data_IF_940743010531
#
_entry.id   IF_940743010531
#
_cell.length_a   1.000
_cell.length_b   1.000
_cell.length_c   1.000
_cell.angle_alpha   90.00
_cell.angle_beta   90.00
_cell.angle_gamma   90.00
#
_symmetry.space_group_name_H-M   'P 1'
#
loop_
_entity.id
_entity.type
_entity.pdbx_description
1 polymer ?
#
# COMPACT_ATOMS: atom_id res chain seq x y z
N UNK A 1 -29.21 10.34 27.99
CA UNK A 1 -28.11 9.80 27.98
C UNK A 1 -27.57 8.59 27.35
N UNK A 2 -26.68 8.59 26.30
CA UNK A 2 -26.55 7.75 25.25
C UNK A 2 -25.72 8.34 24.11
N UNK A 3 -24.23 8.27 24.60
CA UNK A 3 -23.49 8.81 23.52
C UNK A 3 -23.31 7.54 22.72
N UNK A 4 -23.43 8.22 20.88
CA UNK A 4 -22.55 7.40 20.22
C UNK A 4 -21.71 8.99 20.17
N UNK A 5 -20.85 9.02 20.24
CA UNK A 5 -19.61 9.81 19.75
C UNK A 5 -19.07 8.82 18.79
N UNK A 6 -19.85 9.17 17.19
CA UNK A 6 -19.44 9.40 16.27
C UNK A 6 -18.63 10.49 15.93
N UNK A 7 -17.25 9.95 16.39
CA UNK A 7 -15.66 10.94 15.74
C UNK A 7 -16.63 11.63 14.99
N UNK A 8 -16.70 13.38 15.22
CA UNK A 8 -16.78 14.14 13.76
C UNK A 8 -15.44 14.58 13.15
N UNK A 9 -15.43 13.72 12.16
CA UNK A 9 -14.29 13.42 10.58
C UNK A 9 -14.91 14.73 10.34
N UNK A 10 -14.27 16.52 10.74
CA UNK A 10 -14.68 17.25 9.97
C UNK A 10 -14.44 17.37 8.41
N UNK A 11 -15.10 16.80 7.62
CA UNK A 11 -15.66 17.73 6.44
C UNK A 11 -14.73 18.52 5.08
N UNK A 12 -13.44 18.41 5.11
CA UNK A 12 -12.49 18.41 4.21
C UNK A 12 -11.38 17.89 3.51
N UNK A 13 -12.22 16.90 3.37
CA UNK A 13 -11.22 15.80 2.04
C UNK A 13 -9.85 15.13 2.56
N UNK A 14 -9.49 15.42 3.72
CA UNK A 14 -7.89 14.26 4.08
C UNK A 14 -9.16 12.75 3.68
N UNK A 15 -8.15 12.21 2.94
CA UNK A 15 -8.35 10.74 2.65
C UNK A 15 -7.57 9.90 3.30
N UNK A 16 -8.23 8.75 3.03
CA UNK A 16 -7.01 7.78 3.44
C UNK A 16 -5.73 8.09 3.53
N UNK A 17 -5.37 7.69 1.93
CA UNK A 17 -4.04 8.50 1.32
C UNK A 17 -3.11 9.44 1.85
N UNK A 18 -4.12 10.27 2.02
CA UNK A 18 -3.39 11.46 2.49
C UNK A 18 -2.72 11.27 4.02
N UNK A 19 -3.76 10.30 4.99
CA UNK A 19 -2.83 9.93 6.15
C UNK A 19 -1.48 8.44 5.75
N UNK A 20 -2.17 8.01 5.22
CA UNK A 20 -0.50 6.95 4.18
C UNK A 20 0.49 7.88 4.00
N UNK A 21 0.69 9.18 3.39
CA UNK A 21 1.19 9.62 2.89
C UNK A 21 2.11 10.76 3.28
N UNK A 22 1.20 10.85 4.67
CA UNK A 22 1.65 12.26 5.52
C UNK A 22 2.10 11.01 6.87
N UNK A 23 2.08 9.82 6.66
CA UNK A 23 2.96 8.99 7.88
C UNK A 23 1.90 8.46 8.87
N UNK A 24 0.72 9.26 9.08
CA UNK A 24 0.07 9.41 10.05
C UNK A 24 -0.49 8.23 10.35
N UNK A 25 -0.12 7.23 11.31
CA UNK A 25 -0.47 5.75 11.42
C UNK A 25 -1.52 5.67 12.62
N UNK A 26 -1.60 6.26 13.90
CA UNK A 26 -2.64 6.79 14.32
C UNK A 26 -4.18 7.26 13.98
N UNK A 27 -4.65 7.80 12.45
CA UNK A 27 -5.51 8.28 12.07
C UNK A 27 -5.78 6.91 10.86
N UNK A 28 -4.76 6.48 10.32
CA UNK A 28 -5.06 4.89 9.67
C UNK A 28 -5.45 3.92 10.58
N UNK A 29 -4.91 4.00 11.40
CA UNK A 29 -5.67 2.89 12.50
C UNK A 29 -7.22 3.05 13.08
N UNK A 30 -7.19 4.10 13.60
CA UNK A 30 -8.82 4.48 13.53
C UNK A 30 -10.06 4.36 12.34
N UNK A 31 -9.11 4.65 11.14
CA UNK A 31 -9.95 4.74 9.91
C UNK A 31 -9.96 2.80 9.79
N UNK A 32 -9.06 1.80 9.83
CA UNK A 32 -9.66 0.54 10.04
C UNK A 32 -9.98 -0.05 10.98
N UNK A 33 -10.32 0.28 11.98
CA UNK A 33 -11.26 0.17 13.12
C UNK A 33 -13.10 -0.30 12.23
N UNK A 34 -13.27 0.65 11.43
CA UNK A 34 -14.54 1.25 11.00
C UNK A 34 -14.91 0.78 9.65
N UNK A 35 -13.76 0.27 9.14
CA UNK A 35 -13.51 0.00 7.38
C UNK A 35 -12.41 -0.56 7.04
N UNK A 36 -12.59 -0.75 5.73
CA UNK A 36 -11.96 -2.19 5.30
C UNK A 36 -10.68 -1.32 4.34
N UNK A 37 -9.26 -1.75 5.27
CA UNK A 37 -8.00 -1.09 4.51
C UNK A 37 -8.15 -1.35 3.33
N UNK A 38 -8.31 -2.35 2.42
CA UNK A 38 -7.68 -2.75 1.01
C UNK A 38 -9.21 -1.95 0.52
N UNK A 39 -9.28 -0.96 0.23
CA UNK A 39 -10.26 -0.35 -0.65
C UNK A 39 -9.31 0.97 -1.61
N UNK A 40 -9.80 1.02 -2.80
CA UNK A 40 -9.13 1.94 -3.63
C UNK A 40 -9.50 3.61 -3.12
N UNK A 41 -8.86 4.69 -3.35
CA UNK A 41 -9.42 5.90 -3.31
C UNK A 41 -10.19 6.39 -4.42
N UNK A 42 -9.94 7.58 -4.66
CA UNK A 42 -10.32 8.35 -5.92
C UNK A 42 -9.47 8.32 -7.37
N UNK A 43 -8.03 7.69 -6.85
CA UNK A 43 -6.81 7.49 -7.82
C UNK A 43 -6.61 6.22 -8.26
N UNK A 44 -7.72 5.56 -7.52
CA UNK A 44 -7.64 3.76 -8.04
C UNK A 44 -7.11 3.14 -7.22
N UNK A 45 -6.49 3.87 -6.12
CA UNK A 45 -4.89 3.36 -5.32
C UNK A 45 -5.31 2.99 -3.85
N UNK A 46 -4.34 1.81 -3.61
CA UNK A 46 -5.06 1.26 -1.90
C UNK A 46 -4.04 1.97 -1.41
N UNK A 47 -4.12 2.08 0.30
CA UNK A 47 -3.14 2.62 1.07
C UNK A 47 -2.08 1.77 1.18
N UNK A 48 -1.75 0.27 0.53
CA UNK A 48 -0.45 -0.12 0.38
C UNK A 48 0.01 0.26 -0.87
N UNK A 49 -0.60 0.51 -1.82
CA UNK A 49 0.31 0.89 -3.11
C UNK A 49 0.70 2.47 -2.55
N UNK A 50 0.05 3.54 -1.85
CA UNK A 50 0.48 4.64 -1.36
C UNK A 50 1.82 4.68 -0.84
N UNK A 51 1.81 3.64 0.01
CA UNK A 51 3.29 3.49 1.07
C UNK A 51 4.26 2.81 0.04
N UNK A 52 4.03 2.02 -0.96
CA UNK A 52 5.05 1.67 -1.57
C UNK A 52 5.54 2.56 -2.66
N UNK A 53 4.87 3.20 -3.58
CA UNK A 53 5.07 3.94 -4.28
C UNK A 53 5.95 5.62 -3.59
N UNK A 54 5.87 5.61 -2.11
CA UNK A 54 6.65 6.98 -1.00
C UNK A 54 7.33 6.11 -0.93
N UNK A 55 7.89 4.61 -0.76
CA UNK A 55 9.11 4.10 -0.03
C UNK A 55 9.39 4.19 1.32
N UNK A 56 7.94 4.25 1.87
CA UNK A 56 7.43 4.44 3.19
C UNK A 56 7.44 2.79 4.29
N UNK A 57 8.93 2.21 4.07
CA UNK A 57 8.34 1.08 4.73
C UNK A 57 7.85 0.92 5.97
N UNK A 58 7.95 1.42 6.91
CA UNK A 58 7.41 1.49 8.00
C UNK A 58 5.96 1.82 8.32
N UNK A 59 5.38 2.31 7.40
CA UNK A 59 4.13 2.39 6.87
C UNK A 59 3.46 1.14 6.41
N UNK A 60 4.31 0.72 5.23
CA UNK A 60 3.96 -0.62 4.33
C UNK A 60 3.66 -1.13 5.50
N UNK A 61 4.79 -2.01 6.75
CA UNK A 61 4.54 -2.87 7.67
C UNK A 61 3.84 -2.16 8.46
N UNK A 62 3.15 -1.16 8.92
CA UNK A 62 2.03 -0.92 9.75
C UNK A 62 1.02 -1.24 9.04
N UNK A 63 0.41 -1.75 8.06
CA UNK A 63 -0.59 -1.81 7.39
C UNK A 63 -0.62 -3.19 6.94
N UNK A 64 0.19 -3.91 6.62
CA UNK A 64 0.28 -5.40 6.69
C UNK A 64 0.14 -6.04 8.53
N UNK A 65 1.51 -5.65 8.82
CA UNK A 65 1.53 -6.48 10.40
C UNK A 65 0.26 -6.14 11.14
N UNK A 66 -0.25 -4.87 11.48
CA UNK A 66 -1.09 -4.31 12.12
C UNK A 66 -2.19 -4.38 11.99
N UNK A 67 -2.50 -3.75 10.80
CA UNK A 67 -3.94 -3.83 10.05
C UNK A 67 -4.53 -5.19 9.13
N UNK A 68 -3.81 -6.10 8.95
CA UNK A 68 -4.04 -7.16 8.09
C UNK A 68 -4.08 -6.74 6.58
N UNK A 69 -3.83 -6.03 5.93
CA UNK A 69 -3.53 -5.57 4.90
C UNK A 69 -3.29 -6.23 3.79
N UNK A 70 -3.98 -7.04 2.49
CA UNK A 70 -3.59 -7.85 2.02
C UNK A 70 -2.40 -7.30 1.00
N UNK A 71 -1.38 -8.59 1.01
CA UNK A 71 -0.03 -7.95 0.25
C UNK A 71 -0.65 -8.25 -1.28
N UNK A 72 -1.58 -8.96 -1.72
CA UNK A 72 -2.03 -8.74 -2.99
C UNK A 72 -3.01 -8.56 -3.71
N UNK A 73 -3.25 -7.24 -2.71
CA UNK A 73 -4.15 -6.48 -3.24
C UNK A 73 -3.79 -5.39 -4.63
N UNK A 74 -4.50 -5.43 -5.29
CA UNK A 74 -4.29 -4.83 -6.46
C UNK A 74 -5.49 -3.54 -6.87
N UNK A 75 -4.70 -2.39 -7.54
CA UNK A 75 -5.07 -1.22 -8.07
C UNK A 75 -5.94 -1.18 -9.32
N UNK A 76 -6.86 -0.51 -9.53
CA UNK A 76 -7.17 -0.39 -10.54
C UNK A 76 -7.24 -0.98 -12.08
N UNK A 77 -5.36 -0.87 -11.90
CA UNK A 77 -4.49 -1.32 -13.16
C UNK A 77 -3.82 -2.27 -13.16
N UNK A 78 -4.36 -3.34 -12.24
CA UNK A 78 -3.92 -4.63 -11.37
C UNK A 78 -2.38 -4.71 -10.95
N UNK A 79 -2.31 -3.65 -10.63
CA UNK A 79 -0.33 -3.38 -9.95
C UNK A 79 -0.99 -3.33 -8.64
N UNK A 80 0.20 -4.28 -8.33
CA UNK A 80 0.19 -4.56 -6.43
C UNK A 80 1.44 -4.03 -5.68
N UNK A 81 1.13 -3.80 -4.26
CA UNK A 81 2.49 -3.22 -4.07
C UNK A 81 3.86 -3.19 -4.11
N UNK A 82 3.80 -4.78 -5.08
CA UNK A 82 5.40 -4.84 -5.23
C UNK A 82 5.48 -4.21 -6.57
N UNK A 83 4.72 -3.86 -7.22
CA UNK A 83 5.25 -3.74 -9.06
C UNK A 83 5.62 -1.80 -8.30
N UNK A 84 4.85 -1.22 -7.65
CA UNK A 84 5.13 0.71 -7.43
C UNK A 84 6.52 0.33 -6.33
N UNK A 85 6.58 -0.54 -5.73
CA UNK A 85 8.33 -0.52 -4.99
C UNK A 85 9.17 -1.26 -6.21
N UNK A 86 9.43 -2.09 -7.26
CA UNK A 86 9.61 -2.01 -7.93
C UNK A 86 10.38 -1.18 -8.92
N UNK A 87 9.07 -0.17 -9.38
CA UNK A 87 9.48 0.64 -10.08
C UNK A 87 9.72 1.88 -9.51
N UNK A 88 9.77 2.44 -8.57
CA UNK A 88 10.20 3.37 -7.97
C UNK A 88 11.52 3.43 -7.23
N UNK A 89 12.14 2.05 -7.07
CA UNK A 89 13.90 1.68 -6.72
C UNK A 89 13.50 1.47 -5.12
N UNK A 90 12.24 1.21 -4.79
CA UNK A 90 12.48 0.91 -3.11
C UNK A 90 12.81 -0.57 -2.32
N UNK A 91 14.19 -0.94 -2.71
CA UNK A 91 14.83 -1.85 -2.49
C UNK A 91 14.13 -2.92 -1.19
N UNK A 92 14.22 -1.73 -0.23
CA UNK A 92 13.86 -2.46 1.32
C UNK A 92 12.44 -3.05 1.17
N UNK A 93 11.46 -2.33 0.73
CA UNK A 93 10.40 -2.52 0.55
C UNK A 93 9.88 -4.15 -0.34
N UNK A 94 10.40 -4.09 -1.16
CA UNK A 94 11.17 -5.47 -2.25
C UNK A 94 11.21 -6.62 -1.69
N UNK A 95 12.57 -6.36 -0.77
CA UNK A 95 12.85 -7.43 0.40
C UNK A 95 11.91 -7.56 0.85
N UNK A 96 11.41 -6.70 2.03
CA UNK A 96 10.37 -6.82 2.60
C UNK A 96 9.00 -7.87 2.44
N UNK A 97 8.49 -7.22 0.87
CA UNK A 97 7.48 -7.93 0.45
C UNK A 97 7.31 -9.43 0.03
N UNK A 98 8.88 -9.73 -0.39
CA UNK A 98 9.45 -10.56 -0.63
C UNK A 98 9.28 -12.04 -0.03
N UNK A 99 9.71 -11.11 1.05
CA UNK A 99 9.79 -12.00 2.91
C UNK A 99 8.31 -12.46 3.12
N UNK A 100 7.75 -11.94 2.81
CA UNK A 100 6.01 -12.09 3.34
C UNK A 100 5.48 -13.31 2.35
N UNK A 101 6.19 -13.16 1.31
CA UNK A 101 5.79 -14.00 0.10
C UNK A 101 4.94 -13.81 -0.92
N UNK A 102 5.02 -12.27 -1.23
CA UNK A 102 4.34 -11.84 -2.62
C UNK A 102 4.79 -12.59 -3.85
N UNK A 103 3.34 -12.73 -4.54
CA UNK A 103 4.13 -13.05 -5.74
C UNK A 103 4.91 -12.26 -7.02
N UNK A 104 6.11 -12.83 -6.84
CA UNK A 104 6.80 -11.67 -7.55
C UNK A 104 6.54 -11.87 -9.46
N UNK A 105 5.61 -12.52 -9.85
CA UNK A 105 5.73 -13.18 -11.25
C UNK A 105 4.35 -12.48 -11.62
N UNK A 106 3.14 -11.93 -10.73
CA UNK A 106 2.02 -11.43 -10.97
C UNK A 106 2.14 -10.58 -11.87
N UNK A 107 0.99 -10.21 -12.58
CA UNK A 107 0.99 -9.48 -13.79
C UNK A 107 -0.56 -8.45 -13.72
N UNK A 108 0.04 -7.23 -13.99
CA UNK A 108 -0.67 -6.03 -14.08
C UNK A 108 -1.89 -6.02 -15.46
N UNK A 109 -2.35 -5.07 -15.74
CA UNK A 109 -3.69 -4.94 -16.30
C UNK A 109 -2.67 -4.88 -18.09
N UNK A 110 -1.87 -4.89 -17.95
CA UNK A 110 -0.59 -4.53 -19.31
C UNK A 110 0.00 -5.48 -19.40
N UNK A 111 -0.57 -6.29 -18.27
CA UNK A 111 0.66 -8.33 -18.22
C UNK A 111 2.02 -7.90 -18.36
N UNK A 112 2.32 -6.94 -17.48
CA UNK A 112 3.74 -6.56 -16.89
C UNK A 112 3.71 -6.88 -15.12
N UNK A 113 5.12 -7.52 -15.19
CA UNK A 113 5.43 -8.07 -14.22
C UNK A 113 6.15 -7.31 -13.00
N UNK A 114 6.39 -7.27 -12.54
CA UNK A 114 7.37 -6.10 -10.94
C UNK A 114 8.54 -6.55 -11.68
N UNK A 115 9.35 -7.56 -12.10
CA UNK A 115 10.69 -7.96 -12.53
C UNK A 115 10.37 -6.87 -13.94
N UNK A 116 9.58 -6.40 -14.65
CA UNK A 116 9.67 -5.96 -16.11
C UNK A 116 9.48 -4.35 -16.02
N UNK A 117 8.79 -3.80 -14.68
CA UNK A 117 8.59 -2.58 -14.13
C UNK A 117 10.06 -2.37 -13.36
N UNK A 118 11.23 -2.89 -12.98
CA UNK A 118 12.05 -2.32 -11.97
C UNK A 118 12.87 -1.35 -12.58
N UNK A 119 13.10 -0.31 -11.86
CA UNK A 119 13.73 0.74 -12.24
C UNK A 119 15.58 0.62 -11.94
N UNK A 120 15.58 -0.60 -11.14
CA UNK A 120 17.39 -0.60 -10.77
C UNK A 120 17.99 -1.85 -10.81
N UNK A 121 19.26 -1.68 -11.19
CA UNK A 121 19.64 -3.17 -10.92
C UNK A 121 19.26 -4.21 -9.67
N UNK A 122 19.66 -3.54 -8.40
CA UNK A 122 19.29 -3.95 -7.25
C UNK A 122 18.17 -4.54 -7.20
N UNK A 123 16.79 -3.92 -7.40
CA UNK A 123 15.56 -4.77 -7.73
C UNK A 123 15.56 -5.92 -8.91
N UNK A 124 15.73 -5.64 -10.30
CA UNK A 124 16.28 -6.59 -10.87
C UNK A 124 16.66 -8.05 -10.14
N UNK A 125 17.70 -7.62 -9.40
CA UNK A 125 18.16 -8.90 -8.60
C UNK A 125 17.57 -9.48 -7.55
N UNK A 126 16.78 -8.83 -6.85
CA UNK A 126 15.76 -9.46 -5.76
C UNK A 126 14.83 -10.10 -6.69
N UNK A 127 14.05 -9.66 -7.50
CA UNK A 127 12.59 -10.24 -8.65
C UNK A 127 13.50 -11.02 -9.53
N UNK A 128 14.64 -11.82 -9.89
CA UNK A 128 15.03 -12.47 -10.14
C UNK A 128 14.95 -13.80 -9.89
#
# INVERSE_FOLDING_TARGET
SGSSFAMQLTDTEKKLSDWVRDGEKTKVKQYATNSNIDQLDGDGLGPIHWAADRGNLGMLQFLISELNADIEFRDQDGQTALHYAASCGHADIVKYLIELGANKTVKDADGATPLEVASEPEIVSLLS
#
